data_IF_627480180992
#
_entry.id   IF_627480180992
#
_cell.length_a   1.000
_cell.length_b   1.000
_cell.length_c   1.000
_cell.angle_alpha   90.00
_cell.angle_beta   90.00
_cell.angle_gamma   90.00
#
_symmetry.space_group_name_H-M   'P 1'
#
loop_
_entity.id
_entity.type
_entity.pdbx_description
1 polymer ?
#
# COMPACT_ATOMS: atom_id res chain seq x y z
N UNK A 1 -3.28 -3.85 -21.45
CA UNK A 1 -3.83 -4.93 -21.30
C UNK A 1 -3.88 -6.28 -23.03
N UNK A 2 -3.36 -7.29 -22.70
CA UNK A 2 -3.16 -7.82 -23.96
C UNK A 2 -4.18 -8.76 -24.08
N UNK A 3 -4.75 -8.67 -25.03
CA UNK A 3 -6.56 -9.09 -25.68
C UNK A 3 -5.91 -10.13 -26.65
N UNK A 4 -7.42 -11.50 -26.92
CA UNK A 4 -7.36 -11.94 -28.31
C UNK A 4 -7.53 -11.09 -29.28
N UNK A 5 -7.09 -11.95 -30.52
CA UNK A 5 -7.16 -11.17 -31.96
C UNK A 5 -8.86 -10.90 -32.28
N UNK A 6 -9.41 -11.92 -31.60
CA UNK A 6 -10.89 -11.97 -32.06
C UNK A 6 -12.15 -11.17 -31.47
N UNK A 7 -11.06 -10.05 -30.46
CA UNK A 7 -12.06 -9.22 -29.57
C UNK A 7 -12.05 -7.89 -30.21
N UNK A 8 -13.36 -7.74 -30.75
CA UNK A 8 -13.74 -6.56 -31.51
C UNK A 8 -13.47 -5.32 -30.53
N UNK A 9 -13.39 -3.92 -31.16
CA UNK A 9 -13.82 -2.98 -30.49
C UNK A 9 -14.88 -2.45 -30.02
N UNK A 10 -14.45 -2.02 -29.00
CA UNK A 10 -15.66 -1.43 -27.94
C UNK A 10 -16.35 -2.95 -27.70
N UNK A 11 -16.16 -3.91 -27.64
CA UNK A 11 -16.73 -4.84 -26.46
C UNK A 11 -16.29 -4.71 -25.15
N UNK A 12 -17.44 -4.84 -24.53
CA UNK A 12 -17.38 -4.90 -22.89
C UNK A 12 -16.53 -6.14 -22.60
N UNK A 13 -15.73 -6.46 -21.50
CA UNK A 13 -14.98 -7.41 -20.78
C UNK A 13 -14.49 -7.38 -19.59
N UNK A 14 -14.11 -8.19 -18.51
CA UNK A 14 -13.88 -8.22 -17.51
C UNK A 14 -12.45 -7.53 -17.11
N UNK A 15 -11.94 -6.68 -16.23
CA UNK A 15 -10.60 -6.92 -16.21
C UNK A 15 -9.88 -6.70 -14.99
N UNK A 16 -9.24 -7.99 -14.88
CA UNK A 16 -8.82 -8.58 -13.53
C UNK A 16 -6.97 -7.75 -13.35
N UNK A 17 -7.21 -7.12 -12.58
CA UNK A 17 -5.34 -6.44 -12.31
C UNK A 17 -4.47 -7.25 -11.67
N UNK A 18 -3.43 -7.20 -11.34
CA UNK A 18 -2.60 -7.69 -11.13
C UNK A 18 -2.57 -8.21 -9.28
N UNK A 19 -1.99 -9.13 -9.31
CA UNK A 19 -2.02 -9.32 -7.45
C UNK A 19 -3.40 -9.56 -7.43
N UNK A 20 -4.37 -10.02 -8.25
CA UNK A 20 -5.81 -10.66 -7.77
C UNK A 20 -5.24 -11.99 -7.80
N UNK A 21 -6.70 -12.81 -7.27
CA UNK A 21 -6.83 -14.47 -7.09
C UNK A 21 -8.03 -14.81 -7.33
N UNK A 22 -7.72 -15.67 -8.65
CA UNK A 22 -9.14 -15.56 -9.21
C UNK A 22 -9.69 -17.03 -8.49
N UNK A 23 -11.32 -17.65 -8.34
CA UNK A 23 -11.18 -18.43 -7.81
C UNK A 23 -11.38 -19.83 -8.97
N UNK A 24 -11.35 -20.61 -8.10
CA UNK A 24 -11.16 -22.24 -8.64
C UNK A 24 -12.27 -22.16 -9.44
N UNK A 25 -13.46 -22.21 -8.95
CA UNK A 25 -14.31 -22.33 -9.85
C UNK A 25 -14.65 -21.34 -11.52
N UNK A 26 -14.19 -20.46 -11.27
CA UNK A 26 -13.72 -19.70 -12.59
C UNK A 26 -12.87 -20.37 -13.55
N UNK A 27 -11.59 -20.39 -12.50
CA UNK A 27 -10.60 -20.76 -13.17
C UNK A 27 -10.58 -22.17 -14.29
N UNK A 28 -11.30 -23.60 -13.67
CA UNK A 28 -11.94 -23.93 -13.92
C UNK A 28 -13.26 -24.37 -15.21
N UNK A 29 -14.22 -23.58 -14.97
CA UNK A 29 -15.32 -22.80 -15.74
C UNK A 29 -14.37 -22.32 -17.09
N UNK A 30 -13.63 -21.91 -16.84
CA UNK A 30 -12.91 -20.68 -18.52
C UNK A 30 -11.56 -21.71 -18.72
N UNK A 31 -11.38 -22.71 -18.18
CA UNK A 31 -9.97 -23.69 -18.41
C UNK A 31 -9.11 -22.76 -18.50
N UNK A 32 -8.73 -22.33 -17.78
CA UNK A 32 -7.37 -21.44 -17.91
C UNK A 32 -6.44 -21.90 -16.92
N UNK A 33 -6.33 -23.33 -16.46
CA UNK A 33 -5.39 -23.79 -15.57
C UNK A 33 -4.31 -24.33 -17.05
N UNK A 34 -3.10 -24.03 -16.76
CA UNK A 34 -1.80 -24.64 -16.97
C UNK A 34 -2.12 -26.49 -17.27
N UNK A 35 -1.95 -27.13 -17.97
CA UNK A 35 -1.65 -28.57 -17.99
C UNK A 35 -0.76 -29.21 -16.65
N UNK A 36 0.02 -28.65 -16.18
CA UNK A 36 0.58 -28.56 -14.95
C UNK A 36 0.03 -28.45 -13.56
N UNK A 37 -0.91 -27.49 -13.36
CA UNK A 37 -1.77 -26.94 -12.46
C UNK A 37 -2.84 -28.08 -12.39
N UNK A 38 -3.65 -27.75 -13.64
CA UNK A 38 -4.04 -29.67 -13.69
C UNK A 38 -4.04 -30.39 -12.81
N UNK A 39 -2.57 -31.27 -13.28
CA UNK A 39 -2.33 -32.40 -12.77
C UNK A 39 -2.21 -31.94 -11.00
N UNK A 40 -1.36 -30.96 -10.69
CA UNK A 40 -1.29 -30.61 -8.95
C UNK A 40 -2.54 -30.82 -8.47
N UNK A 41 -3.91 -30.13 -8.61
CA UNK A 41 -4.86 -29.83 -8.73
C UNK A 41 -5.86 -31.18 -8.47
N UNK A 42 -5.47 -32.42 -9.07
CA UNK A 42 -5.98 -33.43 -9.62
C UNK A 42 -7.27 -33.15 -10.40
N UNK A 43 -7.30 -32.53 -11.58
CA UNK A 43 -8.39 -31.48 -12.43
C UNK A 43 -8.14 -33.00 -13.80
N UNK A 44 -9.68 -33.06 -14.39
CA UNK A 44 -9.79 -33.88 -15.28
C UNK A 44 -8.75 -33.25 -16.33
N UNK A 45 -7.87 -33.93 -17.65
CA UNK A 45 -7.57 -33.24 -18.72
C UNK A 45 -8.16 -32.39 -19.12
N UNK A 46 -8.07 -31.37 -19.84
CA UNK A 46 -8.29 -30.39 -20.45
C UNK A 46 -8.17 -30.35 -22.27
N UNK A 47 -8.70 -30.05 -23.87
CA UNK A 47 -8.38 -29.72 -24.59
C UNK A 47 -7.56 -28.63 -24.64
N UNK A 48 -7.91 -27.27 -24.44
CA UNK A 48 -7.64 -25.91 -24.02
C UNK A 48 -6.56 -26.15 -22.74
N UNK A 49 -5.38 -25.86 -22.83
CA UNK A 49 -4.35 -25.32 -22.45
C UNK A 49 -4.64 -23.32 -21.55
N UNK A 50 -4.65 -23.56 -20.54
CA UNK A 50 -4.72 -21.61 -19.98
C UNK A 50 -3.36 -21.78 -19.40
N UNK A 51 -3.30 -20.75 -18.66
CA UNK A 51 -1.95 -20.02 -18.80
C UNK A 51 -1.35 -19.83 -16.82
N UNK A 52 -2.37 -20.15 -16.43
CA UNK A 52 -2.64 -20.04 -14.91
C UNK A 52 -2.17 -21.30 -13.55
N UNK A 53 -1.33 -21.00 -13.09
CA UNK A 53 -0.47 -21.92 -11.93
C UNK A 53 -1.58 -22.40 -11.19
N UNK A 54 -1.17 -23.20 -10.07
CA UNK A 54 -2.32 -23.30 -9.15
C UNK A 54 -2.68 -22.71 -8.21
N UNK A 55 -1.79 -21.47 -8.07
CA UNK A 55 -1.91 -20.32 -7.16
C UNK A 55 -3.09 -19.56 -7.58
N UNK A 56 -3.57 -19.56 -8.56
CA UNK A 56 -4.53 -18.59 -9.78
C UNK A 56 -4.30 -17.11 -9.87
N UNK A 57 -2.67 -16.80 -9.64
CA UNK A 57 -2.66 -14.98 -9.44
C UNK A 57 -2.24 -14.76 -10.56
N UNK A 58 -3.16 -13.56 -10.58
CA UNK A 58 -3.18 -12.85 -12.14
C UNK A 58 -1.67 -12.15 -11.71
N UNK A 59 -0.91 -11.81 -12.71
CA UNK A 59 0.91 -11.52 -12.69
C UNK A 59 0.79 -10.91 -13.90
N UNK A 60 1.62 -10.21 -14.28
CA UNK A 60 2.18 -9.40 -14.92
C UNK A 60 2.95 -10.19 -16.41
N UNK A 61 2.32 -10.44 -17.56
CA UNK A 61 3.08 -11.48 -18.79
C UNK A 61 2.81 -10.64 -19.75
N UNK A 62 4.06 -10.96 -20.46
CA UNK A 62 4.39 -10.43 -21.90
C UNK A 62 3.82 -11.86 -23.02
N UNK A 63 3.21 -11.28 -23.62
CA UNK A 63 2.68 -12.11 -24.70
C UNK A 63 3.31 -11.38 -26.46
N UNK A 64 4.61 -11.95 -26.57
CA UNK A 64 5.09 -11.77 -28.12
C UNK A 64 5.99 -10.07 -27.76
N UNK A 65 6.26 -10.37 -26.84
CA UNK A 65 7.23 -8.55 -26.42
C UNK A 65 6.57 -7.91 -25.24
N UNK A 66 4.59 -8.29 -25.96
CA UNK A 66 4.02 -7.32 -25.80
C UNK A 66 3.55 -7.34 -23.87
N UNK A 67 3.55 -6.20 -23.42
CA UNK A 67 3.76 -6.26 -21.91
C UNK A 67 1.81 -6.33 -21.33
N UNK A 68 1.55 -7.28 -20.73
CA UNK A 68 0.14 -7.01 -20.04
C UNK A 68 -0.05 -7.07 -18.59
N UNK A 69 -0.33 -5.95 -17.78
CA UNK A 69 -0.21 -6.10 -16.40
C UNK A 69 -1.47 -6.39 -15.74
N UNK A 70 -2.33 -7.10 -16.32
CA UNK A 70 -3.91 -7.80 -16.20
C UNK A 70 -4.16 -8.81 -16.70
N UNK A 71 -5.48 -9.23 -16.78
CA UNK A 71 -5.92 -10.49 -17.98
C UNK A 71 -7.44 -9.79 -17.82
N UNK A 72 -7.34 -9.91 -19.34
CA UNK A 72 -9.36 -8.84 -19.95
C UNK A 72 -9.68 -10.20 -19.91
N UNK A 73 -11.20 -11.03 -20.01
CA UNK A 73 -11.60 -11.96 -20.48
C UNK A 73 -12.93 -11.26 -20.91
N UNK A 74 -14.23 -11.86 -21.79
CA UNK A 74 -15.13 -11.34 -22.29
C UNK A 74 -15.78 -12.03 -21.09
N UNK A 75 -17.31 -11.06 -21.39
CA UNK A 75 -18.67 -10.99 -20.08
C UNK A 75 -19.08 -12.38 -20.46
N UNK A 76 -19.06 -13.68 -21.27
CA UNK A 76 -19.13 -14.82 -21.28
C UNK A 76 -18.54 -15.56 -20.30
N UNK A 77 -17.42 -15.46 -20.05
CA UNK A 77 -16.78 -16.19 -19.03
C UNK A 77 -17.52 -15.99 -17.77
N UNK A 78 -18.58 -15.22 -17.73
CA UNK A 78 -18.91 -14.91 -16.15
C UNK A 78 -20.34 -16.22 -16.43
N UNK A 79 -20.40 -16.86 -17.37
CA UNK A 79 -21.41 -17.66 -17.83
C UNK A 79 -21.06 -19.02 -17.66
N UNK A 80 -21.64 -19.84 -16.73
CA UNK A 80 -20.76 -21.42 -16.68
C UNK A 80 -22.37 -22.34 -15.76
N UNK A 81 -22.07 -23.85 -15.68
CA UNK A 81 -23.15 -24.36 -15.14
C UNK A 81 -23.61 -23.94 -13.84
N UNK A 82 -24.53 -23.49 -13.29
CA UNK A 82 -25.01 -23.08 -11.71
C UNK A 82 -25.12 -22.28 -12.03
N UNK A 83 -24.44 -20.91 -12.79
CA UNK A 83 -24.92 -19.23 -12.90
C UNK A 83 -26.03 -19.19 -13.15
N UNK A 84 -26.86 -18.14 -12.74
CA UNK A 84 -27.84 -17.61 -13.24
C UNK A 84 -28.13 -16.06 -13.73
N UNK A 85 -27.17 -15.67 -13.43
CA UNK A 85 -26.65 -14.09 -13.72
C UNK A 85 -26.77 -13.56 -15.14
N UNK A 86 -27.44 -12.61 -15.47
CA UNK A 86 -27.07 -12.49 -16.45
C UNK A 86 -26.21 -11.33 -16.86
N UNK A 87 -24.77 -12.03 -17.34
CA UNK A 87 -23.54 -10.37 -17.01
C UNK A 87 -23.98 -9.40 -18.21
N UNK A 88 -24.64 -9.60 -19.36
CA UNK A 88 -24.98 -8.80 -19.91
C UNK A 88 -25.64 -7.15 -19.91
N UNK A 89 -26.01 -7.01 -17.87
CA UNK A 89 -26.37 -6.33 -17.23
C UNK A 89 -25.69 -5.54 -16.89
N UNK A 90 -24.04 -5.71 -16.89
CA UNK A 90 -22.72 -4.99 -16.38
C UNK A 90 -22.51 -3.75 -17.70
N UNK A 91 -22.16 -3.01 -17.10
CA UNK A 91 -21.69 -1.65 -17.22
C UNK A 91 -20.55 -1.50 -17.38
N UNK A 92 -19.88 -0.49 -18.30
CA UNK A 92 -18.34 0.59 -17.91
C UNK A 92 -18.29 0.85 -16.68
N UNK A 93 -17.13 0.27 -15.48
CA UNK A 93 -16.97 0.80 -14.47
C UNK A 93 -17.86 0.28 -13.08
N UNK A 94 -18.24 -0.78 -13.38
CA UNK A 94 -18.68 -1.59 -12.38
C UNK A 94 -17.89 -2.48 -11.75
N UNK A 95 -18.04 -2.86 -10.83
CA UNK A 95 -16.81 -3.66 -9.85
C UNK A 95 -17.11 -4.57 -8.87
N UNK A 96 -16.44 -5.84 -9.30
CA UNK A 96 -17.62 -6.47 -8.42
C UNK A 96 -16.28 -7.88 -7.98
N UNK A 97 -16.34 -8.41 -7.07
CA UNK A 97 -15.30 -9.39 -6.28
C UNK A 97 -15.85 -11.19 -6.80
N UNK A 98 -17.44 -10.85 -6.29
CA UNK A 98 -18.39 -11.95 -6.25
C UNK A 98 -19.36 -11.96 -7.73
N UNK A 99 -19.81 -12.84 -8.39
CA UNK A 99 -20.63 -12.81 -9.26
C UNK A 99 -22.61 -14.17 -9.22
N UNK A 100 -23.11 -14.03 -8.90
CA UNK A 100 -24.35 -14.70 -8.83
C UNK A 100 -23.88 -15.48 -8.09
N UNK A 101 -23.39 -15.07 -6.36
CA UNK A 101 -23.31 -15.78 -5.03
C UNK A 101 -21.89 -16.31 -5.49
N UNK A 102 -21.35 -16.38 -6.05
CA UNK A 102 -19.76 -17.27 -6.77
C UNK A 102 -18.65 -16.23 -6.52
N UNK A 103 -17.77 -16.43 -5.58
CA UNK A 103 -16.27 -15.85 -5.42
C UNK A 103 -16.03 -15.27 -7.33
N UNK A 104 -15.29 -14.58 -7.55
CA UNK A 104 -14.68 -14.31 -8.74
C UNK A 104 -12.91 -14.08 -8.78
N UNK A 105 -12.74 -13.27 -8.12
CA UNK A 105 -11.67 -12.50 -7.65
C UNK A 105 -11.32 -12.23 -6.78
N UNK A 106 -10.40 -12.21 -5.74
CA UNK A 106 -9.82 -11.48 -4.26
C UNK A 106 -8.49 -11.27 -4.43
N UNK A 107 -7.88 -10.41 -3.72
CA UNK A 107 -6.42 -10.19 -3.48
C UNK A 107 -5.93 -11.51 -3.29
N UNK A 108 -4.59 -11.32 -3.96
CA UNK A 108 -3.74 -12.22 -3.94
C UNK A 108 -3.39 -12.30 -2.71
N UNK A 109 -2.76 -13.04 -1.72
CA UNK A 109 -1.94 -13.10 -0.68
C UNK A 109 -1.29 -14.24 -0.31
N UNK A 110 0.31 -14.29 -0.15
CA UNK A 110 1.33 -15.32 -0.31
C UNK A 110 1.03 -15.68 0.64
N UNK A 111 1.72 -17.04 0.60
CA UNK A 111 1.71 -18.41 1.74
C UNK A 111 2.64 -17.81 3.06
N UNK A 112 3.62 -17.00 2.93
CA UNK A 112 4.10 -16.22 4.07
C UNK A 112 3.23 -15.04 4.40
N UNK A 113 2.32 -14.14 3.93
CA UNK A 113 1.30 -13.44 4.49
C UNK A 113 0.24 -14.11 4.42
N UNK A 114 -0.38 -15.14 4.90
CA UNK A 114 -0.94 -16.38 5.27
C UNK A 114 -0.89 -16.55 6.28
N UNK A 115 0.34 -17.26 6.54
CA UNK A 115 1.13 -17.98 7.78
C UNK A 115 0.96 -16.54 8.61
N UNK A 116 1.44 -15.62 8.63
CA UNK A 116 1.40 -14.43 8.97
C UNK A 116 -0.02 -13.84 9.82
N UNK A 117 -0.76 -14.07 9.08
CA UNK A 117 -2.50 -13.74 8.85
C UNK A 117 -3.17 -15.04 10.24
N UNK A 118 -2.54 -16.28 9.82
CA UNK A 118 -3.00 -16.99 10.71
C UNK A 118 -2.33 -17.49 12.08
N UNK A 119 -1.05 -17.37 12.30
CA UNK A 119 -0.33 -17.05 13.21
C UNK A 119 -0.38 -16.38 14.69
N UNK A 120 -1.32 -15.52 14.67
CA UNK A 120 -1.76 -14.38 15.87
C UNK A 120 -3.01 -14.09 15.87
N UNK A 121 -3.21 -14.02 17.34
CA UNK A 121 -4.11 -13.63 17.88
C UNK A 121 -4.52 -12.32 17.44
N UNK A 122 -5.41 -11.25 17.02
CA UNK A 122 -5.18 -10.07 16.22
C UNK A 122 -4.93 -9.06 17.43
N UNK A 123 -3.63 -8.73 17.47
CA UNK A 123 -3.32 -7.70 17.88
C UNK A 123 -3.92 -6.67 17.97
N UNK A 124 -4.88 -6.14 18.88
CA UNK A 124 -5.54 -4.33 18.74
C UNK A 124 -4.30 -3.54 17.99
N UNK A 125 -4.50 -3.52 17.21
CA UNK A 125 -4.45 -2.44 15.98
C UNK A 125 -4.47 -1.00 17.04
N UNK A 126 -3.91 -0.28 18.25
CA UNK A 126 -3.72 0.85 18.79
C UNK A 126 -4.25 1.88 17.22
N UNK A 127 -5.17 2.42 17.43
CA UNK A 127 -5.54 3.66 16.77
C UNK A 127 -5.22 5.24 17.91
N UNK A 128 -4.82 6.21 17.23
CA UNK A 128 -4.79 7.14 17.94
C UNK A 128 -5.49 8.32 17.15
N UNK A 129 -6.41 9.32 17.29
CA UNK A 129 -7.25 9.82 16.39
C UNK A 129 -5.90 11.04 15.74
N UNK A 130 -4.95 11.74 17.12
CA UNK A 130 -3.97 12.66 16.85
C UNK A 130 -2.63 12.10 15.79
N UNK A 131 -3.28 10.60 15.81
CA UNK A 131 -1.54 9.98 14.76
C UNK A 131 -2.17 9.13 13.58
N UNK A 132 -2.68 9.56 12.49
CA UNK A 132 -3.17 8.91 11.41
C UNK A 132 -2.50 8.01 10.83
N UNK A 133 -2.82 7.07 10.34
CA UNK A 133 -2.13 6.17 9.29
C UNK A 133 -1.90 6.92 7.95
N UNK A 134 -0.84 6.15 7.41
CA UNK A 134 -0.34 6.49 5.86
C UNK A 134 -1.41 6.22 4.96
N UNK A 135 -1.74 7.21 4.61
CA UNK A 135 -2.56 7.11 3.44
C UNK A 135 -2.31 6.07 2.06
N UNK A 136 -2.83 4.86 1.61
CA UNK A 136 -2.39 4.46 0.20
C UNK A 136 -2.59 6.07 -0.92
N UNK A 137 -1.74 6.27 -1.61
CA UNK A 137 -1.32 6.86 -2.55
C UNK A 137 -1.76 6.54 -3.73
N UNK A 138 -3.04 6.90 -5.01
CA UNK A 138 -3.55 6.92 -5.65
C UNK A 138 -2.44 6.52 -7.06
N UNK A 139 -2.23 5.63 -7.89
CA UNK A 139 -1.42 5.80 -8.94
C UNK A 139 -1.97 7.12 -9.95
N UNK A 140 -0.51 7.62 -10.51
CA UNK A 140 -1.05 8.85 -11.24
C UNK A 140 -1.68 8.89 -11.55
N UNK A 141 -1.63 7.95 -12.87
CA UNK A 141 -2.59 7.44 -14.09
C UNK A 141 -3.99 7.18 -13.93
N UNK A 142 -4.64 7.00 -12.67
CA UNK A 142 -5.89 6.83 -12.36
C UNK A 142 -6.25 8.29 -12.03
N UNK A 143 -5.60 9.22 -11.73
CA UNK A 143 -6.00 10.30 -10.73
C UNK A 143 -5.85 11.80 -11.54
N UNK A 144 -4.85 11.84 -13.24
CA UNK A 144 -4.51 12.79 -13.87
C UNK A 144 -6.05 13.79 -14.10
N UNK A 145 -6.84 13.37 -14.86
CA UNK A 145 -7.64 14.21 -14.90
C UNK A 145 -8.58 15.19 -13.78
N UNK A 146 -8.02 14.42 -12.33
CA UNK A 146 -8.65 14.81 -10.67
C UNK A 146 -8.31 16.28 -10.58
N UNK A 147 -6.88 16.52 -11.69
CA UNK A 147 -5.75 17.15 -10.82
C UNK A 147 -5.82 18.43 -12.03
N UNK A 148 -6.09 19.93 -11.40
CA UNK A 148 -6.29 20.91 -12.29
C UNK A 148 -4.82 21.50 -13.11
N UNK A 149 -5.09 21.47 -14.15
CA UNK A 149 -3.89 21.56 -15.21
C UNK A 149 -2.91 22.95 -14.31
N UNK A 150 -3.45 23.95 -14.15
CA UNK A 150 -2.85 25.23 -13.10
C UNK A 150 -2.23 24.60 -11.78
N UNK A 151 -2.13 23.41 -11.40
CA UNK A 151 -2.03 23.18 -9.87
C UNK A 151 -0.34 22.95 -10.10
N UNK A 152 0.46 23.55 -9.11
CA UNK A 152 1.77 23.56 -9.13
C UNK A 152 2.01 21.81 -8.82
N UNK A 153 2.93 21.13 -9.08
CA UNK A 153 3.08 19.70 -8.27
C UNK A 153 4.72 19.30 -8.42
N UNK A 154 4.97 18.67 -7.82
CA UNK A 154 6.70 18.28 -7.56
C UNK A 154 6.55 16.55 -7.31
N UNK A 155 7.77 16.40 -8.27
CA UNK A 155 7.47 14.46 -8.55
C UNK A 155 8.64 14.42 -7.25
N UNK A 156 8.58 13.81 -6.62
CA UNK A 156 9.78 12.82 -6.02
C UNK A 156 10.06 11.48 -6.60
N UNK A 157 11.07 11.15 -5.73
CA UNK A 157 11.27 9.81 -6.41
C UNK A 157 11.04 8.74 -4.76
N UNK A 158 9.69 7.52 -5.36
CA UNK A 158 9.23 6.83 -4.55
C UNK A 158 10.48 6.07 -3.80
N UNK A 159 10.85 6.13 -2.71
CA UNK A 159 11.82 5.05 -1.89
C UNK A 159 11.35 3.40 -2.04
N UNK A 160 11.83 2.89 -2.05
CA UNK A 160 11.92 1.13 -1.88
C UNK A 160 12.69 0.60 -0.25
N UNK A 161 11.88 0.63 0.77
CA UNK A 161 12.19 0.79 1.84
C UNK A 161 11.28 -0.32 3.48
N UNK A 162 11.33 1.09 3.96
CA UNK A 162 10.02 0.77 4.86
C UNK A 162 9.61 1.77 5.76
N UNK A 163 8.12 2.37 5.51
CA UNK A 163 7.40 3.36 5.76
C UNK A 163 7.65 3.42 7.63
N UNK A 164 7.96 4.75 8.21
CA UNK A 164 7.84 4.86 9.15
C UNK A 164 7.10 6.31 9.40
N UNK A 165 6.58 6.77 10.95
CA UNK A 165 5.95 7.51 10.93
C UNK A 165 6.43 8.03 12.70
N UNK A 166 6.61 9.34 12.64
CA UNK A 166 7.01 9.70 14.12
C UNK A 166 6.19 11.28 14.52
N UNK A 167 5.34 11.35 15.52
CA UNK A 167 4.86 12.93 15.63
C UNK A 167 4.79 12.96 17.49
N UNK A 168 5.13 14.13 17.42
CA UNK A 168 4.19 14.76 19.03
C UNK A 168 2.83 14.86 19.24
N UNK A 169 2.54 14.30 19.27
CA UNK A 169 0.77 13.96 19.16
C UNK A 169 0.09 14.53 20.40
N UNK A 170 -1.18 15.54 20.28
CA UNK A 170 -1.92 15.32 21.97
C UNK A 170 -3.10 14.03 21.84
N UNK A 171 -2.75 13.77 23.33
CA UNK A 171 -3.60 12.56 23.79
C UNK A 171 -4.66 13.22 24.96
N UNK A 172 -5.61 13.10 25.13
CA UNK A 172 -6.69 13.46 25.66
C UNK A 172 -6.61 13.36 27.04
N UNK A 173 -6.75 13.42 28.20
CA UNK A 173 -6.36 13.12 30.17
C UNK A 173 -7.45 13.12 29.76
N UNK A 174 -8.27 11.82 30.75
CA UNK A 174 -9.59 11.40 31.54
C UNK A 174 -10.22 12.61 32.39
N UNK A 175 -10.85 12.75 32.08
CA UNK A 175 -11.12 13.80 33.54
C UNK A 175 -11.61 12.98 34.31
N UNK A 176 -11.82 13.43 35.78
CA UNK A 176 -11.65 13.11 37.45
C UNK A 176 -13.34 12.27 36.94
N UNK A 177 -13.36 11.02 37.69
CA UNK A 177 -14.71 10.60 37.69
C UNK A 177 -15.80 11.44 37.74
N UNK A 178 -16.04 12.18 38.56
CA UNK A 178 -16.92 13.47 38.94
C UNK A 178 -17.42 14.88 38.10
N UNK A 179 -15.78 14.93 37.55
CA UNK A 179 -16.02 15.68 36.03
C UNK A 179 -16.73 15.32 35.01
N UNK A 180 -16.86 13.72 34.45
CA UNK A 180 -17.06 13.25 33.19
C UNK A 180 -18.70 13.10 34.00
N UNK A 181 -19.27 12.62 35.54
CA UNK A 181 -20.40 12.53 35.73
C UNK A 181 -21.51 14.00 36.05
N UNK A 182 -20.64 15.65 35.99
CA UNK A 182 -20.87 16.45 35.61
C UNK A 182 -21.22 16.70 33.94
N UNK A 183 -20.38 16.52 32.90
CA UNK A 183 -20.67 16.75 31.88
C UNK A 183 -21.47 15.46 31.68
N UNK A 184 -21.75 14.40 31.57
CA UNK A 184 -22.94 13.57 31.88
C UNK A 184 -24.45 14.57 31.88
N UNK A 185 -24.61 15.10 32.89
CA UNK A 185 -25.76 15.61 33.49
C UNK A 185 -26.35 16.86 32.66
N UNK A 186 -25.02 17.23 32.50
CA UNK A 186 -25.21 18.66 31.45
C UNK A 186 -25.73 18.54 30.01
N UNK A 187 -25.33 17.33 29.11
CA UNK A 187 -25.67 16.85 27.99
C UNK A 187 -27.24 17.25 27.48
N UNK A 188 -27.95 17.64 28.69
CA UNK A 188 -29.85 17.81 28.49
C UNK A 188 -29.60 19.19 27.79
N UNK A 189 -28.52 19.84 27.45
CA UNK A 189 -28.65 21.05 26.64
C UNK A 189 -27.97 22.24 26.75
N UNK A 190 -26.84 21.83 27.47
CA UNK A 190 -25.73 22.90 28.27
C UNK A 190 -24.58 22.45 27.97
N UNK A 191 -23.92 23.28 26.99
CA UNK A 191 -22.31 22.68 26.93
C UNK A 191 -21.78 21.83 28.42
N UNK A 192 -20.97 20.94 28.34
CA UNK A 192 -20.18 20.54 29.32
C UNK A 192 -19.12 21.84 30.05
N UNK A 193 -19.37 21.79 31.17
CA UNK A 193 -18.30 22.57 31.98
C UNK A 193 -17.42 22.43 32.10
N UNK A 194 -16.49 21.19 32.04
CA UNK A 194 -15.08 20.83 31.86
C UNK A 194 -14.86 20.54 30.35
N UNK A 195 -14.00 21.46 30.10
CA UNK A 195 -13.01 20.76 29.61
C UNK A 195 -11.93 19.67 29.58
N UNK A 196 -11.33 18.57 28.57
CA UNK A 196 -10.52 17.69 28.57
C UNK A 196 -8.87 18.33 28.63
N UNK A 197 -8.25 17.91 29.71
CA UNK A 197 -7.15 18.61 29.68
C UNK A 197 -6.14 18.05 28.63
N UNK A 198 -5.40 18.32 27.71
CA UNK A 198 -4.06 17.63 26.86
C UNK A 198 -3.06 17.69 27.36
N UNK A 199 -2.14 16.77 26.81
CA UNK A 199 -0.58 16.17 27.06
C UNK A 199 -0.32 16.04 25.57
N UNK A 200 0.98 16.11 25.21
CA UNK A 200 1.49 15.83 24.26
C UNK A 200 2.75 14.68 24.57
N UNK A 201 2.50 13.70 23.51
CA UNK A 201 3.51 12.71 23.71
C UNK A 201 4.52 12.21 22.32
N UNK A 202 5.75 11.71 22.15
CA UNK A 202 6.06 11.10 21.24
C UNK A 202 5.33 9.74 20.64
N UNK A 203 5.41 10.01 19.57
CA UNK A 203 4.20 8.40 19.24
C UNK A 203 5.22 7.94 17.99
N UNK A 204 5.93 6.91 17.91
CA UNK A 204 6.34 6.11 17.11
C UNK A 204 5.40 4.71 16.39
N UNK A 205 5.55 4.86 14.72
CA UNK A 205 4.64 3.85 14.08
C UNK A 205 5.42 3.48 12.84
N UNK A 206 4.94 2.33 12.44
CA UNK A 206 5.34 1.60 10.62
C UNK A 206 3.84 2.50 10.39
N UNK A 207 4.18 1.94 8.89
CA UNK A 207 2.80 1.90 8.00
C UNK A 207 1.41 2.05 8.76
N UNK A 208 1.23 1.12 9.70
CA UNK A 208 -0.22 1.13 10.02
C UNK A 208 -0.55 0.03 11.64
N UNK A 209 0.99 0.79 12.54
CA UNK A 209 0.56 0.04 13.84
C UNK A 209 1.87 1.06 14.69
N UNK A 210 1.03 1.52 15.55
CA UNK A 210 1.78 2.36 16.71
C UNK A 210 3.10 1.25 17.01
N UNK A 211 3.86 1.70 17.34
CA UNK A 211 5.10 1.09 17.93
C UNK A 211 5.01 1.07 19.58
N UNK A 212 5.47 0.05 20.69
CA UNK A 212 5.42 -0.04 21.53
C UNK A 212 6.58 -0.20 22.62
N UNK A 213 7.02 -0.42 23.25
CA UNK A 213 8.19 -0.95 24.27
C UNK A 213 7.94 -3.02 24.16
N UNK A 214 6.72 -2.93 23.66
CA UNK A 214 6.21 -4.99 23.90
C UNK A 214 6.03 -5.05 22.08
N UNK A 215 6.04 -4.26 21.16
CA UNK A 215 6.37 -4.39 20.00
C UNK A 215 7.52 -5.50 19.44
N UNK A 216 7.14 -6.40 18.86
CA UNK A 216 8.37 -7.51 18.77
C UNK A 216 9.19 -7.50 17.09
N UNK A 217 9.01 -6.29 16.78
CA UNK A 217 10.38 -6.42 15.44
C UNK A 217 9.41 -6.36 14.29
N UNK A 218 8.21 -7.34 14.64
CA UNK A 218 7.68 -7.67 13.27
C UNK A 218 8.69 -8.83 12.59
N UNK A 219 8.27 -8.52 10.96
CA UNK A 219 9.31 -9.35 10.10
C UNK A 219 11.05 -9.03 10.51
N UNK A 220 11.24 -7.85 10.80
CA UNK A 220 12.63 -7.66 11.39
C UNK A 220 12.85 -8.10 12.27
N UNK A 221 12.27 -8.41 13.29
CA UNK A 221 12.53 -9.13 14.58
C UNK A 221 13.20 -7.67 15.75
N UNK A 222 12.58 -6.53 15.19
CA UNK A 222 13.61 -5.61 16.44
C UNK A 222 12.91 -4.07 15.44
N UNK A 223 12.65 -3.18 16.25
CA UNK A 223 12.67 -2.12 15.85
C UNK A 223 13.62 -0.67 16.33
N UNK A 224 14.71 -0.94 16.95
CA UNK A 224 16.04 -0.19 17.05
C UNK A 224 15.93 0.56 16.09
N UNK A 225 16.31 0.06 14.64
CA UNK A 225 16.76 0.83 13.76
C UNK A 225 15.34 2.08 13.38
N UNK A 226 14.40 1.70 13.59
CA UNK A 226 13.37 2.92 13.67
C UNK A 226 13.05 3.76 15.00
N UNK A 227 13.83 3.20 16.12
CA UNK A 227 13.86 4.18 17.18
C UNK A 227 15.06 4.89 17.24
N UNK A 228 16.21 4.63 16.03
CA UNK A 228 17.18 5.28 16.11
C UNK A 228 17.22 6.02 15.27
N UNK A 229 16.42 6.18 14.31
CA UNK A 229 16.51 7.55 13.23
C UNK A 229 15.66 8.41 13.36
N UNK A 230 14.87 8.16 14.31
CA UNK A 230 13.65 9.33 15.22
C UNK A 230 14.53 10.15 16.59
N UNK A 231 15.69 8.96 17.14
CA UNK A 231 16.40 9.52 18.28
C UNK A 231 16.35 10.87 18.36
N UNK A 232 15.84 11.77 19.33
CA UNK A 232 16.51 13.22 19.53
C UNK A 232 15.67 13.99 18.60
N UNK A 233 15.10 13.93 17.93
CA UNK A 233 14.54 14.79 17.23
C UNK A 233 13.53 15.70 17.94
N UNK A 234 13.67 16.55 17.58
CA UNK A 234 12.75 17.87 18.45
C UNK A 234 11.28 18.39 17.57
N UNK A 235 9.98 17.94 17.59
CA UNK A 235 9.16 18.45 16.86
C UNK A 235 7.95 19.26 17.40
N UNK A 236 7.57 20.17 16.86
CA UNK A 236 6.55 20.64 17.26
C UNK A 236 4.93 20.40 18.10
N UNK A 237 4.48 20.62 18.42
CA UNK A 237 3.47 20.36 19.05
C UNK A 237 2.22 20.45 17.96
N UNK A 238 1.80 18.52 17.46
CA UNK A 238 1.00 18.02 16.80
C UNK A 238 2.00 17.66 15.34
N UNK A 239 2.94 17.95 15.12
CA UNK A 239 3.51 17.72 14.06
C UNK A 239 3.90 16.42 13.71
N UNK A 240 3.50 15.82 12.76
CA UNK A 240 4.03 14.48 11.98
C UNK A 240 5.27 14.42 11.46
N UNK A 241 5.67 13.48 11.23
CA UNK A 241 6.66 13.39 9.94
C UNK A 241 6.18 11.48 9.59
N UNK A 242 5.90 11.79 8.18
CA UNK A 242 6.17 10.43 7.07
C UNK A 242 7.57 10.26 6.68
N UNK A 243 8.13 8.83 6.55
CA UNK A 243 9.49 8.90 6.51
C UNK A 243 9.56 7.43 5.66
N UNK A 244 10.03 6.88 4.81
CA UNK A 244 11.20 5.70 4.32
C UNK A 244 12.14 5.86 4.58
N UNK A 245 12.60 4.30 5.52
CA UNK A 245 14.04 3.71 5.99
C UNK A 245 14.63 2.95 5.01
N UNK A 246 15.76 3.40 4.48
CA UNK A 246 16.46 2.16 3.29
C UNK A 246 17.50 1.81 4.14
N UNK A 247 18.29 1.03 3.27
CA UNK A 247 19.35 0.38 3.71
C UNK A 247 19.23 -1.32 4.43
N UNK A 248 20.34 -1.46 5.64
CA UNK A 248 20.55 -2.37 6.66
C UNK A 248 19.60 -2.15 7.85
N UNK A 249 18.75 -3.11 8.39
CA UNK A 249 18.53 -3.18 9.99
C UNK A 249 19.26 -3.37 10.81
N UNK A 250 20.37 -4.47 10.63
CA UNK A 250 22.07 -4.42 11.15
C UNK A 250 22.29 -5.52 10.10
N UNK A 251 23.92 -5.39 9.92
CA UNK A 251 24.66 -6.01 9.89
C UNK A 251 24.57 -5.96 8.06
N UNK A 252 24.62 -7.32 7.76
CA UNK A 252 24.04 -7.76 6.16
C UNK A 252 23.05 -7.91 5.92
N UNK A 253 21.83 -7.85 6.75
CA UNK A 253 20.39 -7.62 6.75
C UNK A 253 19.72 -7.07 6.02
N UNK A 254 19.47 -7.04 4.84
CA UNK A 254 18.73 -5.44 4.39
C UNK A 254 17.25 -5.21 4.42
N UNK A 255 17.19 -4.27 4.82
CA UNK A 255 15.62 -3.60 4.77
C UNK A 255 14.54 -4.12 3.76
N UNK A 256 15.20 -4.09 2.82
CA UNK A 256 14.03 -4.60 1.50
C UNK A 256 14.75 -5.61 1.13
N UNK A 257 13.99 -7.15 0.89
CA UNK A 257 14.72 -8.52 0.54
C UNK A 257 15.34 -8.31 -1.12
N UNK A 258 16.53 -9.32 -1.54
CA UNK A 258 16.86 -9.52 -2.12
C UNK A 258 15.60 -9.59 -3.74
N UNK A 259 15.26 -9.21 -4.56
CA UNK A 259 14.56 -9.22 -5.61
C UNK A 259 15.48 -9.73 -6.79
N UNK A 260 14.68 -11.36 -7.40
CA UNK A 260 15.62 -12.14 -8.21
C UNK A 260 14.98 -11.34 -9.52
N UNK A 261 16.17 -10.73 -10.23
CA UNK A 261 15.63 -9.90 -11.65
C UNK A 261 15.58 -10.48 -12.99
N UNK A 262 16.05 -12.41 -12.67
CA UNK A 262 15.99 -12.82 -13.58
C UNK A 262 14.46 -13.16 -14.01
N UNK A 263 13.48 -13.27 -13.30
CA UNK A 263 11.97 -12.79 -12.73
C UNK A 263 11.61 -12.48 -13.56
N UNK A 264 12.26 -10.60 -13.55
CA UNK A 264 11.61 -9.31 -14.19
C UNK A 264 11.02 -9.74 -16.02
N UNK A 265 12.58 -10.77 -16.68
CA UNK A 265 12.58 -10.47 -17.87
C UNK A 265 13.25 -9.53 -18.58
N UNK A 266 14.20 -8.24 -17.40
CA UNK A 266 14.88 -6.93 -18.01
C UNK A 266 16.35 -7.45 -18.09
N UNK A 267 16.41 -8.19 -19.05
CA UNK A 267 17.53 -8.68 -19.60
C UNK A 267 19.08 -7.94 -19.73
N UNK A 268 18.87 -6.40 -19.32
CA UNK A 268 19.64 -5.46 -19.29
C UNK A 268 20.12 -5.62 -18.33
N UNK A 269 18.88 -4.80 -17.17
CA UNK A 269 19.25 -4.93 -15.87
C UNK A 269 20.00 -6.40 -15.25
N UNK A 270 19.49 -7.61 -15.84
CA UNK A 270 20.04 -8.53 -15.54
C UNK A 270 22.01 -8.92 -15.78
N UNK A 271 22.48 -8.13 -16.81
CA UNK A 271 23.18 -8.46 -17.30
C UNK A 271 24.38 -7.22 -16.60
N UNK A 272 23.59 -5.65 -16.43
CA UNK A 272 24.50 -5.12 -15.90
C UNK A 272 24.66 -5.25 -13.93
N UNK A 273 23.56 -5.88 -13.34
CA UNK A 273 23.46 -6.02 -12.04
C UNK A 273 23.53 -7.62 -11.53
N UNK A 274 23.40 -8.52 -12.68
CA UNK A 274 23.40 -9.75 -11.69
C UNK A 274 22.18 -9.95 -11.59
N UNK A 275 21.96 -11.58 -10.81
CA UNK A 275 20.64 -12.24 -10.90
C UNK A 275 20.01 -11.58 -9.64
N UNK A 276 20.35 -11.27 -9.04
CA UNK A 276 19.93 -10.37 -7.79
C UNK A 276 19.96 -9.10 -7.40
N UNK A 277 18.97 -8.16 -7.18
CA UNK A 277 19.41 -6.92 -6.62
C UNK A 277 18.23 -6.66 -5.94
N UNK A 278 19.00 -5.72 -4.36
CA UNK A 278 18.91 -5.02 -3.50
C UNK A 278 18.90 -3.44 -3.33
N UNK A 279 17.76 -3.11 -3.01
CA UNK A 279 17.94 -1.84 -3.27
C UNK A 279 18.37 -1.17 -1.41
N UNK A 280 19.60 -0.81 -1.51
CA UNK A 280 20.19 -0.20 -0.34
C UNK A 280 20.46 1.32 -0.41
N UNK A 281 20.23 1.95 -1.75
CA UNK A 281 20.78 3.09 -1.55
C UNK A 281 21.83 3.83 -1.54
N UNK A 282 23.08 2.91 -1.64
CA UNK A 282 24.58 3.24 -1.14
C UNK A 282 24.69 3.21 0.15
N UNK A 283 23.57 2.93 1.06
CA UNK A 283 24.21 2.95 2.62
C UNK A 283 25.17 1.83 2.80
N UNK A 284 25.80 1.86 3.30
CA UNK A 284 26.96 0.86 4.04
C UNK A 284 26.16 -0.25 4.35
N UNK A 285 27.01 -1.18 5.01
CA UNK A 285 26.27 -2.53 5.62
C UNK A 285 26.17 -2.30 6.71
N UNK A 286 25.29 -2.90 7.21
CA UNK A 286 24.81 -2.03 9.23
C UNK A 286 24.34 -0.65 9.31
N UNK A 287 24.24 0.10 8.23
CA UNK A 287 23.91 1.39 8.22
C UNK A 287 22.57 1.68 7.31
N UNK A 288 21.69 2.26 8.05
CA UNK A 288 20.17 2.83 7.42
C UNK A 288 20.02 4.19 7.54
N UNK A 289 19.61 4.73 6.50
CA UNK A 289 18.62 5.96 6.53
C UNK A 289 17.36 6.46 6.51
N UNK A 290 16.78 7.14 6.70
CA UNK A 290 15.33 7.80 6.83
C UNK A 290 15.50 9.04 6.06
N UNK A 291 14.66 9.28 4.82
CA UNK A 291 14.01 10.07 4.23
C UNK A 291 12.60 10.53 3.93
N UNK A 292 12.47 11.75 4.55
CA UNK A 292 10.82 12.38 4.81
C UNK A 292 10.27 12.69 3.80
N UNK A 293 9.20 12.61 3.15
CA UNK A 293 7.97 12.75 1.95
C UNK A 293 6.61 13.48 2.55
N UNK A 294 6.52 13.05 3.88
CA UNK A 294 5.55 13.98 4.15
C UNK A 294 5.58 14.43 5.46
N UNK A 295 4.91 15.66 5.82
CA UNK A 295 4.75 15.89 7.06
C UNK A 295 3.37 16.50 7.45
N UNK A 296 2.87 16.47 8.64
CA UNK A 296 1.54 16.61 9.00
C UNK A 296 1.55 17.73 10.43
N UNK A 297 0.59 18.45 9.81
CA UNK A 297 0.40 18.96 11.64
C UNK A 297 -1.22 18.61 11.78
N UNK A 298 -1.35 18.18 13.04
CA UNK A 298 -2.33 17.66 13.49
C UNK A 298 -2.87 18.30 15.10
N UNK A 299 -4.14 18.78 14.64
CA UNK A 299 -4.70 19.36 16.46
C UNK A 299 -5.14 19.01 17.28
N UNK A 300 -5.63 19.17 17.64
CA UNK A 300 -5.95 18.61 19.55
C UNK A 300 -7.50 17.95 18.98
N UNK A 301 -8.42 18.03 17.72
CA UNK A 301 -9.14 17.74 17.57
C UNK A 301 -9.05 16.36 16.58
N UNK A 302 -7.54 16.46 15.90
CA UNK A 302 -8.03 15.25 15.60
C UNK A 302 -7.47 15.76 13.71
N UNK A 303 -7.46 16.79 12.93
CA UNK A 303 -7.61 17.89 11.98
C UNK A 303 -6.61 18.04 11.54
N UNK A 304 -6.46 17.27 10.31
CA UNK A 304 -4.96 17.04 9.52
C UNK A 304 -4.97 18.25 8.43
N UNK A 305 -3.67 18.98 8.84
CA UNK A 305 -3.39 19.87 7.48
C UNK A 305 -1.77 19.29 7.36
N UNK A 306 -1.66 18.89 5.89
CA UNK A 306 -0.46 18.29 5.25
C UNK A 306 0.51 19.83 4.69
N UNK A 307 1.61 19.87 5.14
CA UNK A 307 2.83 20.49 4.46
C UNK A 307 2.89 20.96 2.97
N UNK A 308 3.18 21.87 2.51
CA UNK A 308 3.49 22.23 1.06
C UNK A 308 4.93 21.25 1.04
N UNK A 309 5.54 20.49 -0.37
CA UNK A 309 6.43 20.08 -0.35
C UNK A 309 7.71 21.20 -0.08
N UNK A 310 7.75 22.92 -0.33
CA UNK A 310 8.73 24.00 -0.06
C UNK A 310 8.98 23.57 1.21
N UNK A 311 7.50 23.39 2.18
CA UNK A 311 7.67 23.43 3.70
C UNK A 311 7.94 21.90 4.11
N UNK A 312 8.04 21.19 3.33
CA UNK A 312 8.30 19.90 4.14
C UNK A 312 10.21 20.07 3.98
N UNK A 313 10.73 20.23 2.54
CA UNK A 313 12.25 20.48 2.39
C UNK A 313 12.76 22.02 3.12
N UNK A 314 12.30 22.76 4.03
CA UNK A 314 12.35 24.09 4.76
C UNK A 314 12.02 23.39 5.86
N UNK A 315 11.45 22.37 6.44
CA UNK A 315 11.27 21.77 7.75
C UNK A 315 12.43 21.00 8.15
N UNK A 316 12.60 19.91 7.07
CA UNK A 316 13.86 18.93 6.85
C UNK A 316 15.30 19.67 7.04
N UNK A 317 15.15 20.50 6.84
CA UNK A 317 16.76 21.57 7.18
C UNK A 317 16.75 22.11 8.19
N UNK A 318 15.56 22.17 8.54
CA UNK A 318 15.55 22.57 10.25
C UNK A 318 16.06 21.63 11.02
N UNK A 319 15.51 20.66 10.80
CA UNK A 319 15.47 19.08 11.82
C UNK A 319 16.84 18.44 11.15
N UNK A 320 18.13 18.81 10.01
CA UNK A 320 18.80 18.44 9.93
C UNK A 320 18.33 16.74 9.28
N UNK A 321 17.49 16.78 8.72
CA UNK A 321 16.73 15.48 8.65
C UNK A 321 16.88 15.71 6.84
N UNK A 322 17.24 14.14 6.17
CA UNK A 322 16.90 14.29 4.67
C UNK A 322 15.31 14.17 4.06
N UNK A 323 15.05 14.72 3.14
CA UNK A 323 13.97 14.44 2.56
C UNK A 323 14.34 13.54 0.99
N UNK A 324 13.30 12.57 0.48
CA UNK A 324 13.32 12.60 -0.78
C UNK A 324 13.81 13.31 -1.62
N UNK A 325 13.94 12.62 -2.71
CA UNK A 325 15.38 13.20 -4.07
C UNK A 325 14.03 13.83 -4.70
N UNK A 326 14.01 15.14 -5.05
CA UNK A 326 13.07 15.58 -6.24
C UNK A 326 13.51 15.48 -6.93
N UNK A 327 12.90 15.22 -8.48
CA UNK A 327 12.96 14.57 -9.49
C UNK A 327 12.63 15.62 -10.70
N UNK A 328 11.17 16.60 -10.44
CA UNK A 328 10.94 17.80 -11.04
C UNK A 328 10.38 18.61 -9.77
N UNK A 329 10.02 19.72 -10.86
CA UNK A 329 9.18 20.75 -9.93
C UNK A 329 10.09 22.10 -9.30
N UNK A 330 9.36 23.31 -9.19
CA UNK A 330 8.04 23.38 -9.28
C UNK A 330 7.22 23.42 -10.58
N UNK A 331 6.27 22.78 -11.24
CA UNK A 331 5.40 23.09 -12.30
C UNK A 331 4.37 22.63 -12.53
N UNK A 332 3.76 23.33 -13.59
CA UNK A 332 2.02 23.04 -13.39
C UNK A 332 1.68 21.48 -13.86
N UNK A 333 0.80 21.10 -14.08
CA UNK A 333 0.05 19.61 -14.60
C UNK A 333 0.48 19.76 -16.02
N UNK A 334 0.08 21.19 -16.51
CA UNK A 334 -0.24 21.20 -18.06
C UNK A 334 1.50 21.39 -18.80
N UNK A 335 2.64 21.71 -17.99
CA UNK A 335 3.98 21.83 -18.26
C UNK A 335 4.74 20.09 -18.25
N UNK A 336 4.02 19.85 -17.67
CA UNK A 336 4.35 17.89 -17.63
C UNK A 336 3.89 17.48 -18.95
N UNK A 337 4.94 17.94 -19.66
CA UNK A 337 4.55 16.87 -21.16
C UNK A 337 4.42 15.52 -20.73
N UNK A 338 3.33 14.59 -21.36
CA UNK A 338 2.83 13.12 -20.76
C UNK A 338 3.84 12.81 -22.11
#
# INVERSE_FOLDING_TARGET
VVIGLDTKDGALGIFFPTDGQLSEAFCEANDLYTASARIKLNLAPSASVGFFDHNRRVRAQRFRGERSDGLWMPLESLSWPGQNDNPYRLKEGDTFTEWGGFPICNKYFTPATLRAMRGGTPKTRREHPCFPKHDDTRQFRFVADDIPEDAIIYITEKLHGTSGRYGLVSDTLPLPWWKELINRVAWFGIEPPFANDFEYQYLNGSKNVILTAASDGGWYGTNDFRENVVKGLQLHKGEMLFFEIVGYVHDNVPIMPHHDVAKTGLKDIQKQFGDSICYTYSCPEGEHRMYVYKILNVNQDGIVRELSWPQVTARCAELGLVHVPLLTGPKTLGELAY
#
